data_IF_299185357755
#
_entry.id   IF_299185357755
#
_cell.length_a   1.000
_cell.length_b   1.000
_cell.length_c   1.000
_cell.angle_alpha   90.00
_cell.angle_beta   90.00
_cell.angle_gamma   90.00
#
_symmetry.space_group_name_H-M   'P 1'
#
loop_
_entity.id
_entity.type
_entity.pdbx_description
1 polymer ?
#
# COMPACT_ATOMS: atom_id res chain seq x y z
N UNK A 1 -26.46 -50.41 -7.43
CA UNK A 1 -26.41 -49.68 -6.49
C UNK A 1 -24.70 -49.47 -5.56
N UNK A 2 -24.47 -50.59 -5.84
CA UNK A 2 -23.21 -50.10 -4.39
C UNK A 2 -21.55 -49.78 -5.48
N UNK A 3 -22.05 -50.34 -7.07
CA UNK A 3 -20.88 -49.69 -7.76
C UNK A 3 -20.92 -48.07 -7.96
N UNK A 4 -22.21 -47.25 -7.72
CA UNK A 4 -22.55 -46.33 -8.14
C UNK A 4 -21.87 -45.75 -6.64
N UNK A 5 -22.35 -46.11 -5.88
CA UNK A 5 -21.63 -45.45 -4.29
C UNK A 5 -20.28 -45.58 -4.18
N UNK A 6 -19.81 -46.52 -4.78
CA UNK A 6 -17.57 -46.61 -4.65
C UNK A 6 -17.68 -45.41 -5.35
N UNK A 7 -18.19 -45.50 -7.17
CA UNK A 7 -17.58 -45.07 -7.81
C UNK A 7 -17.49 -42.72 -7.21
N UNK A 8 -18.97 -42.46 -6.60
CA UNK A 8 -19.22 -41.17 -5.80
C UNK A 8 -18.45 -40.97 -4.61
N UNK A 9 -18.18 -41.74 -4.19
CA UNK A 9 -17.02 -41.67 -3.12
C UNK A 9 -15.74 -41.23 -3.64
N UNK A 10 -15.21 -42.10 -4.53
CA UNK A 10 -13.66 -41.60 -5.06
C UNK A 10 -13.46 -40.36 -5.75
N UNK A 11 -14.95 -39.86 -6.66
CA UNK A 11 -14.75 -38.68 -6.51
C UNK A 11 -14.96 -37.65 -6.06
N UNK A 12 -15.42 -37.99 -5.19
CA UNK A 12 -15.46 -37.07 -3.42
C UNK A 12 -14.28 -36.71 -2.95
N UNK A 13 -13.27 -37.73 -2.58
CA UNK A 13 -12.14 -37.64 -2.25
C UNK A 13 -10.85 -37.08 -3.46
N UNK A 14 -11.44 -37.79 -4.87
CA UNK A 14 -10.41 -36.84 -5.76
C UNK A 14 -10.29 -35.58 -5.80
N UNK A 15 -10.85 -34.94 -5.27
CA UNK A 15 -10.97 -33.16 -5.43
C UNK A 15 -11.27 -32.55 -4.14
N UNK A 16 -10.39 -32.87 -3.13
CA UNK A 16 -10.17 -31.28 -2.18
C UNK A 16 -10.41 -30.49 -2.53
N UNK A 17 -11.71 -30.40 -2.35
CA UNK A 17 -11.10 -28.29 -2.58
C UNK A 17 -10.87 -27.70 -1.25
N UNK A 18 -9.26 -27.53 -1.36
CA UNK A 18 -8.58 -26.36 -0.30
C UNK A 18 -9.41 -25.63 -0.66
N UNK A 19 -10.33 -25.20 0.13
CA UNK A 19 -10.81 -23.65 0.80
C UNK A 19 -10.15 -23.12 1.55
N UNK A 20 -9.65 -22.26 0.83
CA UNK A 20 -8.74 -21.58 1.31
C UNK A 20 -9.62 -20.09 1.45
N UNK A 21 -9.73 -19.80 3.30
CA UNK A 21 -10.38 -18.38 3.51
C UNK A 21 -9.38 -17.60 2.97
N UNK A 22 -9.88 -16.80 2.39
CA UNK A 22 -9.24 -15.60 2.12
C UNK A 22 -9.98 -14.52 3.09
N UNK A 23 -8.60 -14.00 4.40
CA UNK A 23 -8.80 -13.30 5.53
C UNK A 23 -9.35 -11.88 5.26
N UNK A 24 -9.25 -11.66 3.89
CA UNK A 24 -9.11 -10.26 3.47
C UNK A 24 -9.69 -10.24 2.31
N UNK A 25 -10.31 -8.79 1.32
CA UNK A 25 -10.68 -9.18 0.20
C UNK A 25 -9.30 -8.82 -0.81
N UNK A 26 -9.26 -9.16 -2.08
CA UNK A 26 -8.49 -8.55 -2.98
C UNK A 26 -6.78 -9.35 -2.65
N UNK A 27 -6.22 -9.01 -4.17
CA UNK A 27 -4.82 -9.41 -4.06
C UNK A 27 -3.70 -8.73 -2.60
N UNK A 28 -2.86 -8.65 -2.07
CA UNK A 28 -2.17 -7.59 -1.46
C UNK A 28 -1.06 -7.11 -2.31
N UNK A 29 -0.99 -5.91 -2.65
CA UNK A 29 -0.11 -5.68 -3.10
C UNK A 29 0.91 -4.71 -2.99
N UNK A 30 2.16 -4.69 -3.06
CA UNK A 30 3.20 -2.83 -2.81
C UNK A 30 2.72 -1.91 -3.53
N UNK A 31 2.26 -1.37 -2.92
CA UNK A 31 2.14 0.52 -3.46
C UNK A 31 3.06 1.39 -3.30
N UNK A 32 4.46 0.99 -2.99
CA UNK A 32 5.34 1.94 -2.61
C UNK A 32 5.78 2.82 -3.92
N UNK A 33 5.81 2.61 -4.95
CA UNK A 33 6.51 3.26 -6.01
C UNK A 33 6.08 4.05 -6.83
N UNK A 34 7.03 4.67 -7.07
CA UNK A 34 5.90 5.65 -8.50
C UNK A 34 4.92 6.96 -8.10
N UNK A 35 5.26 7.17 -6.27
CA UNK A 35 4.43 8.13 -5.79
C UNK A 35 4.75 10.01 -6.24
N UNK A 36 3.77 10.74 -6.58
CA UNK A 36 4.34 12.41 -6.99
C UNK A 36 4.35 13.20 -5.29
N UNK A 37 5.39 13.90 -5.24
CA UNK A 37 5.30 14.68 -3.89
C UNK A 37 5.81 16.19 -3.78
N UNK A 38 5.07 16.95 -3.36
CA UNK A 38 6.00 18.49 -3.02
C UNK A 38 6.01 18.71 -1.87
N UNK A 39 6.66 19.57 -0.67
CA UNK A 39 6.43 20.27 -0.27
C UNK A 39 5.67 21.18 -0.07
N UNK A 40 4.43 21.43 -0.47
CA UNK A 40 3.44 22.78 -0.68
C UNK A 40 2.23 22.17 -0.31
N UNK A 41 1.52 23.70 0.10
CA UNK A 41 -0.06 23.49 0.39
C UNK A 41 -0.36 24.26 -1.09
N UNK A 42 -1.39 23.25 -1.78
CA UNK A 42 -1.88 23.40 -3.28
C UNK A 42 -3.27 23.27 -3.43
N UNK A 43 -4.13 24.04 -3.72
CA UNK A 43 -5.37 23.79 -3.55
C UNK A 43 -6.00 23.50 -5.46
N UNK A 44 -6.43 22.33 -5.07
CA UNK A 44 -7.19 21.81 -6.24
C UNK A 44 -6.37 20.57 -6.50
N UNK A 45 -5.00 20.24 -6.11
CA UNK A 45 -4.25 18.88 -6.14
C UNK A 45 -4.85 17.49 -5.75
N UNK A 46 -6.49 17.63 -4.99
CA UNK A 46 -7.02 16.31 -4.64
C UNK A 46 -7.84 15.93 -6.49
N UNK A 47 -7.64 16.45 -7.26
CA UNK A 47 -8.03 16.43 -8.53
C UNK A 47 -7.53 15.21 -9.26
N UNK A 48 -8.00 14.43 -9.53
CA UNK A 48 -7.21 13.11 -10.37
C UNK A 48 -6.84 13.92 -12.28
N UNK A 49 -7.19 14.85 -12.30
CA UNK A 49 -6.22 15.62 -13.40
C UNK A 49 -6.07 16.48 -13.21
N UNK A 50 -5.15 16.85 -11.77
CA UNK A 50 -4.48 17.70 -11.45
C UNK A 50 -3.03 17.72 -12.28
N UNK A 51 -2.51 18.69 -12.92
CA UNK A 51 -1.03 19.04 -13.23
C UNK A 51 0.16 18.39 -12.21
N UNK A 52 0.93 17.59 -12.17
CA UNK A 52 1.76 16.96 -10.80
C UNK A 52 3.16 16.84 -11.47
N UNK A 53 3.34 17.17 -13.20
CA UNK A 53 4.45 16.81 -13.96
C UNK A 53 6.00 17.52 -13.39
N UNK A 54 5.82 18.60 -12.39
CA UNK A 54 6.76 19.28 -11.56
C UNK A 54 7.13 18.72 -10.04
N UNK A 55 6.66 17.45 -9.38
CA UNK A 55 6.35 17.05 -8.38
C UNK A 55 7.53 16.20 -8.19
N UNK A 56 8.76 15.69 -7.09
CA UNK A 56 9.32 14.96 -6.91
C UNK A 56 8.93 13.56 -7.15
N UNK A 57 9.46 12.37 -8.08
CA UNK A 57 9.18 10.91 -7.93
C UNK A 57 9.87 10.70 -6.31
N UNK A 58 9.15 9.95 -5.98
CA UNK A 58 9.50 9.08 -4.62
C UNK A 58 9.09 7.61 -4.31
N UNK A 59 9.59 6.44 -3.70
CA UNK A 59 8.72 5.38 -3.33
C UNK A 59 8.84 5.77 -1.80
N UNK A 60 7.62 5.05 -1.14
CA UNK A 60 7.39 4.88 0.40
C UNK A 60 8.12 3.71 0.91
N UNK A 61 8.37 3.97 2.00
CA UNK A 61 8.10 4.98 3.20
C UNK A 61 9.00 6.44 2.78
N UNK A 62 8.46 7.25 2.65
CA UNK A 62 8.81 8.36 2.28
C UNK A 62 9.35 9.58 3.48
N UNK A 63 10.18 9.86 4.01
CA UNK A 63 10.42 11.21 4.98
C UNK A 63 11.07 12.24 4.86
N UNK A 64 10.26 13.40 4.27
CA UNK A 64 10.82 14.59 3.73
C UNK A 64 11.34 15.29 4.96
N UNK A 65 11.08 15.47 5.99
CA UNK A 65 11.40 16.14 7.51
C UNK A 65 13.21 15.94 7.09
N UNK A 66 13.83 15.16 7.02
CA UNK A 66 14.57 14.14 7.75
C UNK A 66 15.98 14.87 6.45
N UNK A 67 15.78 14.96 5.29
CA UNK A 67 16.66 16.04 4.40
C UNK A 67 16.52 17.12 4.52
N UNK A 68 15.81 18.15 5.55
CA UNK A 68 16.06 19.35 6.18
C UNK A 68 16.99 19.99 6.98
N UNK A 69 17.43 21.11 6.75
CA UNK A 69 18.41 21.47 7.78
C UNK A 69 18.05 21.72 9.27
N UNK A 70 19.13 20.97 10.03
CA UNK A 70 18.63 21.49 12.00
C UNK A 70 18.41 23.09 12.02
N UNK A 71 17.09 23.44 13.19
CA UNK A 71 17.45 24.78 13.22
C UNK A 71 17.32 24.51 15.13
N UNK A 72 18.56 25.41 15.50
CA UNK A 72 18.10 25.87 16.72
C UNK A 72 17.22 26.43 17.91
N UNK A 73 15.78 26.81 16.71
CA UNK A 73 14.95 27.46 17.45
C UNK A 73 13.64 26.30 17.46
N UNK A 74 13.91 25.08 16.56
CA UNK A 74 13.18 24.03 16.59
C UNK A 74 12.86 23.46 18.06
N UNK A 75 11.53 22.61 18.23
CA UNK A 75 11.67 21.47 19.73
C UNK A 75 13.12 20.39 19.44
N UNK A 76 13.48 20.33 20.55
CA UNK A 76 14.13 18.90 20.61
C UNK A 76 13.91 17.78 20.93
N UNK A 77 12.77 17.86 21.18
CA UNK A 77 11.80 16.53 20.89
C UNK A 77 11.46 16.34 19.95
N UNK A 78 11.66 16.79 18.37
CA UNK A 78 11.33 16.16 17.28
C UNK A 78 12.74 16.55 16.53
N UNK A 79 14.11 16.75 17.36
CA UNK A 79 15.57 16.53 16.68
C UNK A 79 15.75 17.56 15.90
N UNK A 80 15.25 18.91 16.12
CA UNK A 80 15.46 20.07 15.42
C UNK A 80 14.84 20.28 14.08
N UNK A 81 14.62 19.54 13.65
CA UNK A 81 13.81 19.12 12.22
C UNK A 81 12.61 20.23 11.98
N UNK A 82 12.32 20.54 10.74
CA UNK A 82 10.84 21.28 10.78
C UNK A 82 9.97 20.08 10.04
N UNK A 83 8.58 20.59 10.43
CA UNK A 83 7.51 19.79 10.27
C UNK A 83 6.52 20.51 9.64
N UNK A 84 5.00 20.13 9.23
CA UNK A 84 4.34 20.89 8.83
C UNK A 84 3.19 21.27 9.44
#
# INVERSE_FOLDING_TARGET
>A
MKTKVVWAVILLVLFPKCVYSQLSFGQPEKINDEWRFILKDIDGAQSPNYNDTRWQNVDLPHDWSIKESLSPTLASATGYLPGG
#
